data_IF_101314585167
#
_entry.id   IF_101314585167
#
_cell.length_a   1.000
_cell.length_b   1.000
_cell.length_c   1.000
_cell.angle_alpha   90.00
_cell.angle_beta   90.00
_cell.angle_gamma   90.00
#
_symmetry.space_group_name_H-M   'P 1'
#
loop_
_entity.id
_entity.type
_entity.pdbx_description
1 polymer ?
#
# COMPACT_ATOMS: atom_id res chain seq x y z
N UNK A 1 -4.98 -12.87 6.64
CA UNK A 1 -6.62 -13.18 6.61
C UNK A 1 -6.88 -14.34 6.03
N UNK A 2 -7.30 -15.01 6.51
CA UNK A 2 -8.27 -16.35 6.11
C UNK A 2 -8.10 -16.53 4.61
N UNK A 3 -7.89 -17.75 4.05
CA UNK A 3 -8.10 -17.89 2.39
C UNK A 3 -8.66 -18.58 2.69
N UNK A 4 -10.00 -18.59 3.09
CA UNK A 4 -11.70 -18.84 3.04
C UNK A 4 -12.51 -18.09 2.50
N UNK A 5 -11.97 -16.89 3.57
CA UNK A 5 -12.81 -15.42 3.34
C UNK A 5 -12.47 -14.70 1.20
N UNK A 6 -10.80 -14.71 1.33
CA UNK A 6 -10.22 -14.10 0.26
C UNK A 6 -11.11 -15.20 -0.63
N UNK A 7 -11.03 -16.13 -1.23
CA UNK A 7 -11.49 -16.75 -2.34
C UNK A 7 -12.48 -17.23 -2.49
N UNK A 8 -13.50 -17.02 -1.87
CA UNK A 8 -15.00 -17.25 -1.63
C UNK A 8 -15.10 -15.83 -1.69
N UNK A 9 -14.82 -14.78 -1.21
CA UNK A 9 -15.92 -13.48 -0.80
C UNK A 9 -14.98 -12.24 -1.43
N UNK A 10 -14.09 -11.93 -1.51
CA UNK A 10 -13.33 -10.92 -1.46
C UNK A 10 -13.14 -11.14 -3.38
N UNK A 11 -12.68 -12.28 -3.93
CA UNK A 11 -11.86 -12.68 -4.95
C UNK A 11 -13.18 -12.59 -6.27
N UNK A 12 -13.83 -13.39 -5.90
CA UNK A 12 -14.75 -12.85 -7.08
C UNK A 12 -15.44 -11.61 -7.44
N UNK A 13 -15.41 -10.82 -6.64
CA UNK A 13 -15.96 -9.51 -6.86
C UNK A 13 -15.36 -8.54 -6.87
N UNK A 14 -13.50 -8.32 -5.97
CA UNK A 14 -12.58 -7.58 -6.89
C UNK A 14 -12.48 -7.94 -8.44
N UNK A 15 -12.50 -8.89 -9.22
CA UNK A 15 -11.91 -9.33 -9.70
C UNK A 15 -12.85 -8.98 -11.05
N UNK A 16 -14.01 -8.49 -10.88
CA UNK A 16 -15.18 -8.29 -11.57
C UNK A 16 -15.22 -6.49 -11.68
N UNK A 17 -14.25 -5.76 -11.32
CA UNK A 17 -13.50 -4.60 -11.38
C UNK A 17 -12.71 -3.87 -11.96
N UNK A 18 -12.66 -2.86 -12.52
CA UNK A 18 -11.24 -2.27 -13.39
C UNK A 18 -10.02 -2.56 -12.10
N UNK A 19 -9.06 -2.61 -12.30
CA UNK A 19 -7.80 -2.26 -11.42
C UNK A 19 -7.66 -1.86 -10.20
N UNK A 20 -8.18 -0.40 -10.93
CA UNK A 20 -8.22 1.37 -10.66
C UNK A 20 -9.33 0.99 -9.88
N UNK A 21 -10.60 1.00 -10.32
CA UNK A 21 -11.12 1.09 -9.33
C UNK A 21 -11.75 -0.27 -7.90
N UNK A 22 -10.97 -1.64 -8.12
CA UNK A 22 -10.92 -2.23 -6.97
C UNK A 22 -9.52 -1.41 -5.76
N UNK A 23 -8.84 -1.21 -6.45
CA UNK A 23 -7.89 -0.82 -5.15
C UNK A 23 -8.04 0.91 -5.12
N UNK A 24 -9.26 1.73 -5.62
CA UNK A 24 -9.45 3.12 -5.03
C UNK A 24 -10.65 2.76 -3.77
N UNK A 25 -11.37 1.73 -4.28
CA UNK A 25 -12.06 1.28 -3.32
C UNK A 25 -11.89 0.62 -2.13
N UNK A 26 -10.77 -0.35 -1.95
CA UNK A 26 -10.07 -0.93 -0.98
C UNK A 26 -9.26 0.01 0.00
N UNK A 27 -8.53 1.17 -0.63
CA UNK A 27 -8.18 2.60 -0.02
C UNK A 27 -9.37 3.07 0.74
N UNK A 28 -10.01 3.35 0.20
CA UNK A 28 -11.13 4.29 0.50
C UNK A 28 -11.93 3.42 2.04
N UNK A 29 -12.19 2.43 1.48
CA UNK A 29 -12.13 1.49 2.76
C UNK A 29 -11.43 1.55 4.10
N UNK A 30 -10.53 1.03 3.56
CA UNK A 30 -9.50 1.42 4.80
C UNK A 30 -8.78 2.53 5.68
N UNK A 31 -9.50 3.58 4.52
CA UNK A 31 -8.77 4.94 5.01
C UNK A 31 -10.66 5.53 6.28
N UNK A 32 -11.27 5.01 5.69
CA UNK A 32 -12.96 4.89 6.40
C UNK A 32 -12.43 4.38 7.55
N UNK A 33 -11.90 3.01 7.50
CA UNK A 33 -12.20 2.22 9.05
C UNK A 33 -10.84 2.92 9.67
N UNK A 34 -9.51 3.25 9.31
CA UNK A 34 -8.36 3.93 10.30
C UNK A 34 -9.09 5.38 10.48
N UNK A 35 -10.25 6.24 9.85
CA UNK A 35 -10.74 7.05 11.15
C UNK A 35 -11.35 7.08 12.14
N UNK A 36 -11.92 6.17 12.24
CA UNK A 36 -12.75 5.47 13.07
C UNK A 36 -12.34 4.76 14.15
N UNK A 37 -13.26 5.09 15.77
CA UNK A 37 -12.07 4.51 16.55
C UNK A 37 -12.15 2.63 16.59
N UNK A 38 -13.56 2.35 16.35
CA UNK A 38 -13.71 0.60 15.85
C UNK A 38 -13.10 0.02 14.78
N UNK A 39 -12.73 0.84 14.07
CA UNK A 39 -12.03 1.05 12.76
C UNK A 39 -10.84 0.38 12.77
N UNK A 40 -9.80 1.04 13.90
CA UNK A 40 -8.98 1.17 14.26
C UNK A 40 -8.65 -0.47 14.97
N UNK A 41 -9.37 -0.85 15.93
CA UNK A 41 -9.67 -2.20 16.44
C UNK A 41 -9.98 -3.25 15.32
N UNK A 42 -10.39 -2.77 14.48
CA UNK A 42 -10.48 -3.81 13.39
C UNK A 42 -9.47 -4.48 12.66
N UNK A 43 -8.69 -3.38 12.46
CA UNK A 43 -7.25 -3.05 11.51
C UNK A 43 -6.33 -3.44 12.19
N UNK A 44 -6.42 -3.65 13.80
CA UNK A 44 -5.59 -3.96 15.00
C UNK A 44 -5.66 -5.48 14.59
N UNK A 45 -7.28 -6.40 14.97
CA UNK A 45 -7.40 -7.20 15.03
C UNK A 45 -7.25 -7.63 13.48
N UNK A 46 -7.31 -7.76 12.66
CA UNK A 46 -6.98 -8.42 11.25
C UNK A 46 -5.42 -8.20 11.44
N UNK A 47 -4.72 -6.95 11.29
CA UNK A 47 -3.38 -6.50 10.96
C UNK A 47 -2.32 -6.43 11.68
N UNK A 48 -2.97 -7.91 12.69
CA UNK A 48 -1.45 -7.99 13.77
C UNK A 48 -0.87 -8.76 13.33
N UNK A 49 0.24 -8.21 12.36
CA UNK A 49 1.46 -8.05 11.88
C UNK A 49 2.70 -6.99 12.10
N UNK A 50 2.50 -7.57 13.58
CA UNK A 50 4.21 -7.31 13.68
C UNK A 50 4.98 -7.49 13.58
N UNK A 51 6.48 -7.75 12.94
CA UNK A 51 7.20 -8.27 12.45
C UNK A 51 8.02 -8.68 13.13
N UNK A 52 9.12 -9.61 13.27
CA UNK A 52 9.47 -10.39 14.57
C UNK A 52 10.95 -9.05 14.18
N UNK A 53 11.29 -9.65 15.94
CA UNK A 53 12.50 -7.91 16.01
C UNK A 53 13.39 -9.07 15.16
N UNK A 54 13.85 -10.00 14.69
CA UNK A 54 14.51 -10.70 14.02
C UNK A 54 14.91 -9.83 11.95
N UNK A 55 13.60 -9.66 12.22
CA UNK A 55 13.41 -8.82 10.62
C UNK A 55 13.93 -7.29 10.69
N UNK A 56 14.54 -6.44 11.97
CA UNK A 56 14.61 -5.41 12.12
C UNK A 56 16.40 -5.13 11.52
N UNK A 57 15.84 -3.89 10.74
CA UNK A 57 16.87 -3.52 10.40
C UNK A 57 17.44 -2.23 10.19
N UNK A 58 18.94 -1.73 10.30
CA UNK A 58 19.20 -0.24 10.48
C UNK A 58 20.21 0.02 8.83
N UNK A 59 19.42 1.40 8.43
CA UNK A 59 19.81 1.58 7.06
C UNK A 59 20.03 3.45 7.21
N UNK A 60 21.09 4.11 6.97
CA UNK A 60 21.52 5.36 7.07
C UNK A 60 21.43 5.75 8.07
N UNK A 61 21.58 5.23 9.42
CA UNK A 61 20.90 5.37 10.94
C UNK A 61 20.00 5.58 11.20
N UNK A 62 18.95 4.75 10.41
CA UNK A 62 17.67 4.83 10.39
C UNK A 62 17.30 3.59 11.06
N UNK A 63 16.65 2.98 12.07
CA UNK A 63 15.80 1.83 12.03
C UNK A 63 14.87 1.34 11.52
N UNK A 64 14.79 0.51 10.99
CA UNK A 64 13.48 -0.26 10.03
C UNK A 64 13.06 -1.38 10.33
N UNK A 65 11.90 -1.80 10.97
CA UNK A 65 11.30 -2.54 11.71
C UNK A 65 10.81 -3.86 11.07
N UNK A 66 11.07 -4.12 9.90
CA UNK A 66 10.85 -4.90 8.29
C UNK A 66 11.90 -4.31 7.55
N UNK A 67 12.44 -5.63 6.51
CA UNK A 67 12.78 -4.92 5.63
C UNK A 67 12.22 -4.85 4.44
N UNK A 68 10.57 -5.45 4.40
CA UNK A 68 9.52 -5.40 3.39
C UNK A 68 9.31 -4.03 3.65
N UNK A 69 8.65 -2.80 2.43
CA UNK A 69 8.43 -2.17 2.34
C UNK A 69 7.18 -1.75 1.00
N UNK A 70 6.15 -0.84 1.73
CA UNK A 70 5.23 -0.29 0.48
C UNK A 70 5.73 0.29 -0.45
N UNK A 71 5.83 0.46 -1.52
CA UNK A 71 6.25 1.28 -2.85
C UNK A 71 5.14 2.11 -2.62
N UNK A 72 5.99 3.15 -3.40
CA UNK A 72 4.79 4.20 -4.39
C UNK A 72 3.96 3.75 -5.20
N UNK A 73 2.76 5.22 -5.45
CA UNK A 73 1.97 4.66 -6.47
C UNK A 73 1.10 3.50 -5.74
N UNK A 74 0.82 2.73 -4.86
CA UNK A 74 0.59 2.20 -3.68
C UNK A 74 -1.59 3.33 -3.69
N UNK A 75 -1.21 3.99 -2.89
CA UNK A 75 -1.84 5.04 -2.42
C UNK A 75 -1.15 6.56 -2.72
N UNK A 76 -1.54 7.07 -3.68
CA UNK A 76 -1.42 8.28 -4.58
C UNK A 76 -1.97 9.31 -3.88
N UNK A 77 -3.40 9.11 -2.94
CA UNK A 77 -3.38 10.47 -2.51
C UNK A 77 -3.51 10.10 -1.25
N UNK A 78 -2.83 9.15 -0.65
CA UNK A 78 -2.50 8.90 0.70
C UNK A 78 -3.61 8.63 1.76
N UNK A 79 -4.82 8.09 1.15
CA UNK A 79 -5.89 8.15 1.73
C UNK A 79 -5.83 6.77 3.09
N UNK A 80 -5.25 6.11 2.41
CA UNK A 80 -4.84 4.83 3.40
C UNK A 80 -3.81 4.10 4.45
N UNK A 81 -2.94 5.34 4.15
CA UNK A 81 -1.25 5.39 4.87
C UNK A 81 -1.67 5.02 6.04
N UNK A 82 -2.99 5.42 7.53
CA UNK A 82 -2.75 5.16 8.73
C UNK A 82 -3.37 3.64 9.00
N UNK A 83 -3.75 3.32 7.99
CA UNK A 83 -4.61 1.64 7.98
C UNK A 83 -2.72 0.71 7.69
N UNK A 84 -2.91 1.37 6.70
CA UNK A 84 -1.37 0.90 6.02
C UNK A 84 -0.24 0.27 6.90
N UNK A 85 0.24 1.41 7.58
CA UNK A 85 1.18 1.39 8.76
C UNK A 85 1.18 0.83 9.91
N UNK A 86 -0.24 -0.45 9.57
CA UNK A 86 -0.25 -1.14 10.99
C UNK A 86 -0.40 -2.28 10.33
N UNK A 87 -0.09 -2.57 9.20
CA UNK A 87 0.03 -4.46 8.62
C UNK A 87 1.57 -4.68 8.46
N UNK A 88 2.19 -3.70 9.33
CA UNK A 88 3.66 -4.17 9.44
C UNK A 88 4.95 -3.94 8.80
N UNK A 89 4.28 -3.41 7.58
CA UNK A 89 5.78 -3.10 7.08
C UNK A 89 7.15 -1.83 7.40
N UNK A 90 7.49 -2.14 6.89
CA UNK A 90 9.22 -1.42 7.60
C UNK A 90 8.98 -0.09 7.25
N UNK A 91 8.57 0.46 5.89
CA UNK A 91 8.77 1.76 5.38
C UNK A 91 7.15 1.46 4.65
N UNK A 92 6.89 3.09 4.26
CA UNK A 92 5.81 3.19 3.39
C UNK A 92 6.59 4.52 2.74
N UNK A 93 6.30 4.43 1.04
CA UNK A 93 6.71 5.32 0.24
C UNK A 93 5.46 6.26 -0.58
N UNK A 94 5.22 7.17 -0.06
CA UNK A 94 4.26 8.04 -0.01
C UNK A 94 4.42 8.89 -1.38
N UNK A 95 3.65 8.69 -2.16
CA UNK A 95 3.52 9.70 -3.62
C UNK A 95 3.33 8.55 -5.17
N UNK A 96 3.75 9.45 -6.16
CA UNK A 96 4.30 10.70 -6.26
C UNK A 96 3.53 11.76 -6.27
N UNK A 97 4.10 12.68 -5.17
CA UNK A 97 3.36 14.00 -5.19
C UNK A 97 3.53 14.90 -6.23
N UNK A 98 3.06 15.67 -7.10
CA UNK A 98 3.27 16.81 -8.03
C UNK A 98 2.82 18.03 -7.22
N UNK A 99 3.89 19.23 -7.32
CA UNK A 99 3.35 21.23 -7.40
C UNK A 99 1.85 20.90 -7.73
N UNK A 100 1.42 20.60 -8.53
CA UNK A 100 0.19 20.96 -9.57
C UNK A 100 -0.96 19.37 -9.62
N UNK A 101 -1.98 19.49 -9.08
CA UNK A 101 -3.34 18.55 -8.73
C UNK A 101 -2.94 18.26 -10.23
N UNK A 102 -2.67 16.92 -11.22
CA UNK A 102 -3.15 16.62 -12.02
C UNK A 102 -4.38 15.91 -12.47
N UNK A 103 -5.14 16.11 -13.11
CA UNK A 103 -6.34 15.88 -13.43
C UNK A 103 -6.01 14.95 -14.07
N UNK A 104 -6.89 13.60 -14.25
CA UNK A 104 -7.12 12.47 -14.66
C UNK A 104 -7.05 12.46 -16.23
N UNK A 105 -7.77 13.73 -16.81
CA UNK A 105 -8.29 13.55 -18.23
C UNK A 105 -6.65 14.15 -18.54
N UNK A 106 -5.75 15.28 -17.89
CA UNK A 106 -4.77 15.79 -18.10
C UNK A 106 -3.48 15.07 -18.26
N UNK A 107 -3.80 13.17 -18.65
CA UNK A 107 -2.78 12.43 -18.53
C UNK A 107 -2.35 11.40 -17.58
N UNK A 108 -3.31 11.98 -16.06
CA UNK A 108 -2.91 11.18 -14.70
C UNK A 108 -2.92 9.26 -15.21
N UNK A 109 -3.83 8.99 -16.18
CA UNK A 109 -3.85 7.42 -16.31
C UNK A 109 -2.30 7.53 -17.04
N UNK A 110 -1.73 7.99 -17.80
CA UNK A 110 -0.53 8.32 -18.96
C UNK A 110 0.89 8.17 -17.21
N UNK A 111 0.69 8.93 -16.25
CA UNK A 111 1.70 9.06 -15.31
C UNK A 111 1.95 7.74 -15.13
N UNK A 112 0.64 7.25 -14.21
CA UNK A 112 0.32 6.01 -13.36
C UNK A 112 1.21 4.54 -14.59
N UNK A 113 0.28 4.59 -15.76
CA UNK A 113 0.82 4.23 -16.48
C UNK A 113 2.80 3.90 -16.62
N UNK A 114 3.22 5.20 -16.63
CA UNK A 114 4.76 5.40 -16.95
C UNK A 114 5.55 5.19 -15.88
N UNK A 115 4.92 5.72 -14.32
CA UNK A 115 5.31 4.79 -12.91
C UNK A 115 5.08 3.03 -12.88
N UNK A 116 4.42 2.75 -13.18
CA UNK A 116 4.27 1.13 -13.48
C UNK A 116 5.28 0.58 -14.55
N UNK A 117 5.94 1.39 -15.50
CA UNK A 117 6.89 0.74 -16.52
C UNK A 117 8.51 1.39 -16.07
N UNK A 118 8.43 2.36 -15.23
CA UNK A 118 9.71 2.63 -14.67
C UNK A 118 9.90 1.54 -13.87
N UNK A 119 9.21 1.33 -12.84
CA UNK A 119 9.01 0.48 -11.45
C UNK A 119 9.08 -1.49 -12.23
N UNK A 120 9.11 -1.20 -13.69
CA UNK A 120 9.31 -2.77 -14.27
C UNK A 120 10.36 -2.93 -14.99
N UNK A 121 11.37 -1.43 -14.70
CA UNK A 121 12.74 -1.75 -15.52
C UNK A 121 13.72 -1.09 -14.15
N UNK A 122 12.84 -0.83 -13.12
CA UNK A 122 14.34 -0.43 -11.69
C UNK A 122 14.71 -1.72 -11.07
N UNK A 123 16.07 -2.08 -11.85
CA UNK A 123 17.04 -2.56 -10.81
C UNK A 123 17.43 -2.20 -9.36
N UNK A 124 16.28 -2.87 -8.59
CA UNK A 124 16.50 -2.25 -7.20
C UNK A 124 18.09 -2.70 -6.61
N UNK A 125 18.32 -1.75 -5.83
CA UNK A 125 19.57 -1.78 -5.38
C UNK A 125 19.89 -3.50 -3.84
N UNK A 126 18.67 -3.88 -4.04
CA UNK A 126 18.75 -5.03 -3.07
C UNK A 126 18.96 -6.47 -3.88
N UNK A 127 19.38 -6.13 -5.27
CA UNK A 127 19.93 -7.59 -5.45
C UNK A 127 21.50 -7.90 -5.23
N UNK A 128 22.00 -6.98 -4.35
CA UNK A 128 23.70 -7.45 -4.01
C UNK A 128 23.65 -7.53 -2.34
N UNK A 129 22.27 -8.75 -2.08
CA UNK A 129 22.97 -8.97 -0.48
C UNK A 129 22.43 -10.49 -0.31
#
# INVERSE_FOLDING_TARGET
>A
MPDWSYRTLFRPVLFRLPSSTARELCLKVMGVLAGSPVGRFVIDFLGHMRPDLRLTRTFQGLEFPSPVGLGCGTDIEAVAVPALSRFGFGFIEVGPVTCRPLRRSDGGDEMERRLRLAFRTYPGPFNEI
#
